data_IF_965604278296
#
_entry.id   IF_965604278296
#
_cell.length_a   1.000
_cell.length_b   1.000
_cell.length_c   1.000
_cell.angle_alpha   90.00
_cell.angle_beta   90.00
_cell.angle_gamma   90.00
#
_symmetry.space_group_name_H-M   'P 1'
#
loop_
_entity.id
_entity.type
_entity.pdbx_description
1 polymer ?
#
# COMPACT_ATOMS: atom_id res chain seq x y z
N UNK A 1 -54.64 -59.45 26.49
CA UNK A 1 -55.94 -58.67 26.71
C UNK A 1 -54.86 -57.58 26.59
N UNK A 2 -55.13 -56.96 25.77
CA UNK A 2 -56.28 -56.04 24.72
C UNK A 2 -56.89 -55.14 26.41
N UNK A 3 -56.37 -53.80 26.11
CA UNK A 3 -57.23 -52.85 25.73
C UNK A 3 -56.25 -51.32 25.42
N UNK A 4 -57.29 -50.81 24.65
CA UNK A 4 -57.22 -49.32 23.77
C UNK A 4 -58.03 -48.53 24.31
N UNK A 5 -57.88 -47.21 24.61
CA UNK A 5 -58.64 -46.21 24.57
C UNK A 5 -58.08 -44.60 24.88
N UNK A 6 -58.21 -43.51 24.44
CA UNK A 6 -59.06 -43.59 23.09
C UNK A 6 -58.25 -41.65 22.94
N UNK A 7 -58.44 -41.44 21.82
CA UNK A 7 -58.64 -40.12 21.12
C UNK A 7 -59.67 -38.97 21.94
N UNK A 8 -59.29 -37.72 21.88
CA UNK A 8 -59.91 -36.52 21.56
C UNK A 8 -59.27 -35.54 21.70
N UNK A 9 -58.28 -34.46 20.29
CA UNK A 9 -58.70 -32.78 20.52
C UNK A 9 -60.10 -32.38 19.97
N UNK A 10 -60.71 -31.35 20.39
CA UNK A 10 -59.38 -30.03 19.78
C UNK A 10 -60.27 -28.46 20.26
N UNK A 11 -59.39 -27.68 20.23
CA UNK A 11 -60.10 -25.90 20.00
C UNK A 11 -60.11 -25.49 21.05
N UNK A 12 -59.59 -23.81 21.05
CA UNK A 12 -59.28 -22.79 20.23
C UNK A 12 -59.28 -21.50 20.82
N UNK A 13 -58.24 -20.15 20.31
CA UNK A 13 -58.32 -18.57 20.32
C UNK A 13 -58.17 -18.09 22.10
N UNK A 14 -57.21 -17.57 22.34
CA UNK A 14 -57.05 -16.26 22.27
C UNK A 14 -56.08 -15.64 22.87
N UNK A 15 -55.09 -14.90 21.71
CA UNK A 15 -55.23 -13.48 21.67
C UNK A 15 -54.71 -12.88 22.50
N UNK A 16 -53.60 -12.04 22.93
CA UNK A 16 -52.51 -10.75 23.49
C UNK A 16 -51.40 -10.54 22.87
N UNK A 17 -51.37 -9.98 21.38
CA UNK A 17 -50.75 -8.93 20.98
C UNK A 17 -49.84 -8.33 21.95
N UNK A 18 -48.48 -8.22 21.87
CA UNK A 18 -47.81 -7.29 21.86
C UNK A 18 -46.27 -7.35 21.86
N UNK A 19 -46.33 -6.81 20.92
CA UNK A 19 -44.85 -6.47 20.13
C UNK A 19 -44.44 -5.14 20.53
N UNK A 20 -43.73 -4.63 21.06
CA UNK A 20 -43.04 -3.27 21.14
C UNK A 20 -41.89 -2.85 20.01
N UNK A 21 -42.59 -2.55 18.96
CA UNK A 21 -41.33 -2.25 18.15
C UNK A 21 -40.64 -0.75 18.64
N UNK A 22 -39.13 -1.33 18.98
CA UNK A 22 -38.44 -0.54 19.66
C UNK A 22 -37.42 -0.18 17.77
N UNK A 23 -38.08 0.81 17.52
CA UNK A 23 -37.22 1.09 16.15
C UNK A 23 -35.33 1.91 16.48
N UNK A 24 -34.72 0.44 16.14
CA UNK A 24 -33.46 1.28 16.52
C UNK A 24 -32.61 1.70 15.54
N UNK A 25 -32.63 2.83 14.73
CA UNK A 25 -32.15 3.51 13.79
C UNK A 25 -30.73 3.12 13.55
N UNK A 26 -30.50 2.47 13.18
CA UNK A 26 -28.90 1.94 12.62
C UNK A 26 -28.57 2.86 11.91
N UNK A 27 -27.84 4.24 12.65
CA UNK A 27 -27.21 4.97 11.26
C UNK A 27 -26.13 4.21 10.67
N UNK A 28 -26.25 4.14 9.45
CA UNK A 28 -25.40 3.51 8.67
C UNK A 28 -24.17 4.12 8.02
N UNK A 29 -23.59 4.63 9.19
CA UNK A 29 -22.12 5.63 8.76
C UNK A 29 -21.56 5.18 7.42
N UNK A 30 -22.08 5.59 6.51
CA UNK A 30 -21.63 5.03 4.93
C UNK A 30 -19.91 5.84 4.95
N UNK A 31 -19.32 4.48 5.05
CA UNK A 31 -17.97 4.72 4.68
C UNK A 31 -17.48 6.14 3.41
N UNK A 32 -16.96 6.94 3.82
CA UNK A 32 -16.19 7.37 2.88
C UNK A 32 -15.44 7.15 1.85
N UNK A 33 -16.11 6.24 0.93
CA UNK A 33 -15.01 5.39 -0.08
C UNK A 33 -14.42 6.61 -0.69
N UNK A 34 -13.16 6.54 -0.46
CA UNK A 34 -12.41 7.56 -1.46
C UNK A 34 -13.05 7.55 -2.82
N UNK A 35 -13.52 8.59 -3.67
CA UNK A 35 -13.85 8.54 -4.58
C UNK A 35 -13.10 8.26 -5.47
N UNK A 36 -12.99 6.92 -6.34
CA UNK A 36 -12.24 6.78 -7.26
C UNK A 36 -12.20 7.63 -8.67
N UNK A 37 -10.78 8.33 -9.13
CA UNK A 37 -10.63 9.12 -9.39
C UNK A 37 -8.98 9.76 -10.09
N UNK A 38 -9.21 10.08 -11.29
CA UNK A 38 -7.45 10.61 -11.49
C UNK A 38 -7.91 12.29 -11.43
N UNK A 39 -6.51 12.63 -10.97
CA UNK A 39 -6.40 14.17 -10.57
C UNK A 39 -4.80 14.24 -11.12
N UNK A 40 -4.87 15.64 -12.36
CA UNK A 40 -3.72 15.93 -12.39
C UNK A 40 -3.50 17.27 -11.93
N UNK A 41 -2.66 18.24 -11.46
CA UNK A 41 -1.86 19.12 -11.18
C UNK A 41 -0.81 19.74 -12.19
N UNK A 42 -1.20 20.92 -12.47
CA UNK A 42 0.44 21.48 -13.08
C UNK A 42 0.66 22.77 -12.49
N UNK A 43 2.13 23.06 -12.50
CA UNK A 43 2.53 24.65 -11.68
C UNK A 43 3.69 24.78 -12.55
N UNK A 44 3.86 25.66 -13.32
CA UNK A 44 4.97 26.73 -13.68
C UNK A 44 5.17 28.18 -12.89
N UNK A 45 6.69 28.35 -12.86
CA UNK A 45 7.20 29.28 -11.58
C UNK A 45 8.04 29.70 -13.01
N UNK A 46 8.38 31.33 -12.45
CA UNK A 46 9.22 32.18 -13.89
C UNK A 46 9.88 32.96 -12.65
N UNK A 47 11.04 32.80 -12.86
CA UNK A 47 12.05 33.94 -11.73
C UNK A 47 12.59 35.08 -12.16
N UNK A 48 12.69 35.90 -11.41
CA UNK A 48 13.33 37.48 -12.04
C UNK A 48 14.61 37.18 -13.03
N UNK A 49 15.10 36.19 -13.23
CA UNK A 49 16.11 35.99 -14.72
C UNK A 49 15.45 35.06 -15.96
N UNK A 50 14.11 35.39 -15.59
CA UNK A 50 12.91 34.75 -16.55
C UNK A 50 13.02 33.12 -17.25
N UNK A 51 13.53 32.47 -15.84
CA UNK A 51 13.95 31.36 -15.99
C UNK A 51 12.50 30.61 -15.36
N UNK A 52 12.31 29.50 -15.79
CA UNK A 52 10.88 28.59 -15.42
C UNK A 52 11.51 27.30 -14.42
N UNK A 53 10.31 27.23 -13.70
CA UNK A 53 10.42 25.47 -13.61
C UNK A 53 8.99 25.08 -13.24
N UNK A 54 8.71 23.93 -14.11
CA UNK A 54 7.59 23.38 -14.20
C UNK A 54 7.57 22.22 -13.73
N UNK A 55 6.43 21.64 -13.30
CA UNK A 55 6.00 20.61 -12.10
C UNK A 55 4.57 20.09 -12.43
N UNK A 56 4.28 18.83 -12.67
CA UNK A 56 3.03 18.41 -13.20
C UNK A 56 3.30 16.96 -12.59
N UNK A 57 1.90 16.70 -12.10
CA UNK A 57 1.75 15.63 -11.34
C UNK A 57 0.35 14.58 -11.83
N UNK A 58 0.29 13.57 -11.82
CA UNK A 58 -0.89 13.04 -11.43
C UNK A 58 -1.03 11.81 -10.53
N UNK A 59 -2.05 11.90 -10.05
CA UNK A 59 -2.51 11.08 -8.93
C UNK A 59 -4.02 10.10 -9.41
N UNK A 60 -3.65 8.95 -9.35
CA UNK A 60 -4.97 8.18 -9.61
C UNK A 60 -5.42 7.29 -8.00
N UNK A 61 -6.04 7.03 -7.74
CA UNK A 61 -7.40 6.67 -7.17
C UNK A 61 -7.86 5.51 -7.06
N UNK A 62 -8.13 4.29 -6.73
CA UNK A 62 -9.08 3.23 -7.24
C UNK A 62 -9.26 2.53 -5.88
N UNK A 63 -9.98 1.81 -5.85
CA UNK A 63 -10.35 0.62 -4.40
C UNK A 63 -9.19 -0.33 -4.13
N UNK A 64 -8.69 -0.39 -2.95
CA UNK A 64 -7.28 -1.03 -3.10
C UNK A 64 -5.64 -0.70 -3.94
N UNK A 65 -6.36 0.64 -4.80
CA UNK A 65 -5.27 0.95 -5.79
C UNK A 65 -4.91 2.60 -5.86
N UNK A 66 -3.59 2.72 -5.54
CA UNK A 66 -2.97 4.35 -5.34
C UNK A 66 -1.77 4.43 -6.30
N UNK A 67 -1.84 5.22 -7.39
CA UNK A 67 -0.59 5.74 -8.06
C UNK A 67 -0.40 7.02 -8.21
N UNK A 68 0.68 7.72 -7.89
CA UNK A 68 1.01 8.73 -8.66
C UNK A 68 2.26 9.14 -9.27
N UNK A 69 2.47 9.91 -10.35
CA UNK A 69 3.31 10.01 -10.83
C UNK A 69 3.70 11.80 -10.83
N UNK A 70 5.02 12.14 -10.34
CA UNK A 70 5.26 13.29 -10.64
C UNK A 70 6.32 13.47 -11.25
N UNK A 71 6.54 14.59 -12.28
CA UNK A 71 7.26 15.13 -13.27
C UNK A 71 7.75 16.59 -12.79
N UNK A 72 9.29 16.97 -13.12
CA UNK A 72 9.80 18.47 -12.16
C UNK A 72 10.94 18.45 -13.50
N UNK A 73 10.66 19.61 -14.36
CA UNK A 73 11.64 20.25 -14.95
C UNK A 73 12.10 21.70 -14.48
N UNK A 74 13.33 21.17 -13.72
CA UNK A 74 13.74 22.52 -12.83
C UNK A 74 15.17 23.24 -14.42
N UNK A 75 15.10 24.60 -13.70
CA UNK A 75 16.44 25.24 -15.24
C UNK A 75 17.60 24.58 -15.14
N UNK A 76 18.36 24.90 -16.32
CA UNK A 76 19.05 24.30 -17.07
C UNK A 76 19.37 22.82 -17.01
N UNK A 77 17.96 21.88 -17.74
CA UNK A 77 17.39 20.80 -18.07
C UNK A 77 17.90 20.08 -17.30
N UNK A 78 17.75 20.41 -15.74
CA UNK A 78 17.88 19.23 -14.34
C UNK A 78 16.19 18.61 -14.27
N UNK A 79 16.03 17.49 -14.29
CA UNK A 79 15.05 16.69 -14.08
C UNK A 79 14.76 16.20 -12.67
N UNK A 80 13.48 16.27 -12.16
CA UNK A 80 12.91 14.72 -11.63
C UNK A 80 11.89 14.04 -12.24
N UNK A 81 12.28 12.80 -11.69
CA UNK A 81 10.43 12.28 -12.20
C UNK A 81 10.55 10.88 -10.78
N UNK A 82 9.09 11.20 -10.16
CA UNK A 82 8.87 10.11 -9.34
C UNK A 82 7.46 9.34 -9.65
N UNK A 83 7.49 8.41 -9.33
CA UNK A 83 6.73 7.38 -9.70
C UNK A 83 6.26 6.89 -8.36
N UNK A 84 4.86 6.69 -7.49
CA UNK A 84 4.68 5.75 -6.34
C UNK A 84 3.34 4.75 -7.00
N UNK A 85 3.51 3.81 -6.38
CA UNK A 85 2.19 2.88 -6.11
C UNK A 85 1.88 1.83 -4.45
N UNK A 86 0.85 1.87 -4.35
CA UNK A 86 0.20 1.05 -3.60
C UNK A 86 -0.50 0.61 -3.53
N UNK A 87 -0.82 -1.46 -4.03
CA UNK A 87 -1.58 -2.09 -4.14
C UNK A 87 -1.67 -2.79 -3.08
N UNK A 88 -3.21 -2.43 -2.37
CA UNK A 88 -3.71 -3.58 -1.02
C UNK A 88 -4.21 -4.71 -1.47
N UNK A 89 -4.40 -5.46 -2.84
CA UNK A 89 -4.62 -6.82 -3.13
C UNK A 89 -3.05 -7.41 -3.20
N UNK A 90 -2.29 -6.61 -3.78
CA UNK A 90 -0.98 -7.53 -4.24
C UNK A 90 -0.21 -7.55 -2.56
N UNK A 91 -0.74 -6.47 -1.94
CA UNK A 91 0.18 -6.30 -0.47
C UNK A 91 1.35 -5.18 -0.36
N UNK A 92 1.41 -4.42 -2.00
CA UNK A 92 2.91 -3.84 -2.27
C UNK A 92 2.54 -2.81 -2.27
N UNK A 93 3.55 -1.90 -2.19
CA UNK A 93 4.10 -0.59 -2.44
C UNK A 93 5.22 -0.34 -2.49
N UNK A 94 5.29 0.48 -3.65
CA UNK A 94 6.61 0.74 -4.80
C UNK A 94 6.85 2.05 -4.89
N UNK A 95 8.33 2.63 -5.14
CA UNK A 95 8.48 4.30 -5.64
C UNK A 95 9.86 3.56 -6.48
N UNK A 96 9.88 4.84 -7.63
CA UNK A 96 10.94 5.02 -8.08
C UNK A 96 11.08 6.47 -8.56
N UNK A 97 12.51 7.11 -8.33
CA UNK A 97 12.60 8.20 -8.28
C UNK A 97 13.88 8.28 -9.00
N UNK A 98 13.77 8.95 -10.53
CA UNK A 98 15.12 9.27 -11.43
C UNK A 98 14.85 10.82 -11.17
N UNK A 99 16.46 11.26 -11.02
CA UNK A 99 17.07 12.75 -10.98
C UNK A 99 18.48 12.54 -12.23
N UNK A 100 17.73 13.90 -12.99
CA UNK A 100 19.23 14.26 -13.70
C UNK A 100 19.49 15.62 -13.67
N UNK A 101 20.62 15.59 -13.44
CA UNK A 101 21.47 17.30 -13.13
C UNK A 101 21.76 18.20 -14.34
N UNK A 102 22.15 19.38 -14.49
CA UNK A 102 22.77 19.87 -15.63
C UNK A 102 23.40 19.48 -16.09
N UNK A 103 23.81 18.72 -15.72
CA UNK A 103 25.67 17.75 -16.92
C UNK A 103 24.94 16.56 -17.79
N UNK A 104 23.71 16.34 -17.00
CA UNK A 104 23.05 15.10 -17.95
C UNK A 104 22.74 13.75 -17.14
N UNK A 105 23.88 13.88 -16.14
CA UNK A 105 24.00 12.87 -14.62
C UNK A 105 23.34 12.52 -13.81
N UNK A 106 22.48 10.98 -14.33
CA UNK A 106 20.83 10.52 -14.17
C UNK A 106 21.52 9.33 -12.61
N UNK A 107 20.26 9.36 -11.74
CA UNK A 107 20.33 8.82 -10.99
C UNK A 107 18.98 7.94 -10.39
N UNK A 108 18.97 6.88 -10.19
CA UNK A 108 17.69 6.19 -10.22
C UNK A 108 18.01 5.54 -8.68
N UNK A 109 17.16 6.04 -7.97
CA UNK A 109 16.57 5.23 -6.57
C UNK A 109 14.81 4.79 -6.72
N UNK A 110 15.08 3.21 -6.31
CA UNK A 110 13.65 2.74 -5.46
C UNK A 110 13.38 1.57 -5.18
N UNK A 111 12.64 1.43 -4.63
CA UNK A 111 12.33 -0.15 -4.06
C UNK A 111 10.91 -0.41 -3.80
N UNK A 112 10.71 -1.42 -3.75
CA UNK A 112 9.66 -2.29 -3.17
C UNK A 112 9.12 -2.70 -1.70
N UNK A 113 8.33 -2.90 -1.44
CA UNK A 113 7.21 -3.65 0.11
C UNK A 113 6.23 -4.52 -0.34
N UNK A 114 6.65 -5.56 0.24
CA UNK A 114 5.25 -6.63 -0.22
C UNK A 114 4.95 -7.20 1.59
N UNK A 115 3.90 -6.92 1.67
CA UNK A 115 3.12 -8.21 2.75
C UNK A 115 2.26 -8.91 2.57
N UNK A 116 2.71 -10.09 3.16
CA UNK A 116 1.68 -11.40 2.60
C UNK A 116 2.15 -12.48 3.75
N UNK A 117 0.71 -13.06 4.52
CA UNK A 117 1.05 -14.08 5.32
C UNK A 117 1.92 -14.11 6.35
N UNK A 118 2.29 -13.11 6.89
CA UNK A 118 2.62 -12.85 8.24
C UNK A 118 4.50 -12.02 7.90
N UNK A 119 4.78 -12.23 6.66
CA UNK A 119 5.97 -12.09 5.95
C UNK A 119 6.28 -10.02 5.56
N UNK A 120 7.00 -9.83 5.42
CA UNK A 120 7.51 -8.80 4.99
C UNK A 120 8.84 -8.29 4.31
N UNK A 121 8.49 -8.61 2.98
CA UNK A 121 9.40 -8.56 1.55
C UNK A 121 9.93 -6.85 1.53
N UNK A 122 11.16 -6.53 1.97
CA UNK A 122 11.62 -4.78 1.02
C UNK A 122 12.74 -5.10 0.10
N UNK A 123 13.37 -4.89 -0.89
CA UNK A 123 14.17 -4.49 -1.74
C UNK A 123 14.64 -2.82 -2.32
N UNK A 124 15.62 -2.30 -2.17
CA UNK A 124 15.48 -1.18 -2.59
C UNK A 124 17.02 -0.94 -3.22
N UNK A 125 16.94 -0.14 -4.36
CA UNK A 125 17.98 0.07 -5.69
C UNK A 125 18.72 1.58 -5.90
N UNK A 126 20.07 1.12 -6.05
CA UNK A 126 20.08 2.55 -6.39
C UNK A 126 21.31 2.37 -7.48
N UNK A 127 20.99 3.22 -8.89
CA UNK A 127 21.74 3.06 -9.66
C UNK A 127 22.52 4.50 -9.83
N UNK A 128 23.39 4.22 -10.05
CA UNK A 128 24.57 5.75 -10.20
C UNK A 128 24.66 6.23 -12.19
N UNK A 129 25.12 7.68 -12.11
CA UNK A 129 24.75 8.06 -13.50
C UNK A 129 25.72 7.29 -14.60
N UNK A 130 26.41 6.67 -14.00
CA UNK A 130 27.67 5.54 -14.83
C UNK A 130 27.13 3.80 -14.63
N UNK A 131 25.74 3.54 -14.48
CA UNK A 131 24.87 2.65 -14.80
C UNK A 131 25.53 1.58 -13.00
N UNK A 132 26.48 2.05 -12.26
CA UNK A 132 26.95 1.37 -11.16
C UNK A 132 25.46 1.50 -10.03
N UNK A 133 25.61 -0.04 -9.81
CA UNK A 133 23.77 -0.22 -9.15
C UNK A 133 24.49 -0.64 -7.74
N UNK A 134 23.96 -0.20 -6.36
CA UNK A 134 23.91 -0.59 -5.37
C UNK A 134 22.21 -1.59 -5.09
N UNK A 135 22.31 -2.78 -3.54
CA UNK A 135 21.00 -3.36 -3.65
C UNK A 135 20.99 -3.37 -2.16
N UNK A 136 19.54 -3.64 -1.72
CA UNK A 136 19.43 -3.84 -0.50
C UNK A 136 18.52 -4.87 0.09
N UNK A 137 18.37 -5.66 -0.28
CA UNK A 137 17.08 -6.69 0.56
C UNK A 137 16.70 -7.40 1.73
N UNK A 138 15.28 -7.37 2.26
CA UNK A 138 15.25 -7.87 3.64
C UNK A 138 14.02 -8.29 3.50
N UNK A 139 13.69 -9.72 4.10
CA UNK A 139 13.34 -10.46 4.45
C UNK A 139 12.59 -10.57 6.17
N UNK A 140 11.43 -10.23 6.74
CA UNK A 140 11.21 -10.41 8.02
C UNK A 140 9.91 -11.08 8.09
N UNK A 141 10.11 -12.46 8.97
CA UNK A 141 8.88 -12.94 9.07
C UNK A 141 9.02 -13.17 10.63
N UNK A 142 7.48 -13.17 11.14
CA UNK A 142 7.14 -12.95 12.56
C UNK A 142 5.78 -14.33 12.67
N UNK A 143 6.27 -15.19 13.39
CA UNK A 143 5.51 -16.67 13.63
C UNK A 143 4.37 -16.19 14.91
N UNK A 144 3.45 -16.28 14.83
CA UNK A 144 2.52 -15.51 16.43
C UNK A 144 2.76 -16.49 17.19
N UNK A 145 2.58 -18.14 16.88
CA UNK A 145 2.56 -19.10 17.70
C UNK A 145 4.19 -19.76 18.40
N UNK A 146 4.62 -19.05 18.17
CA UNK A 146 6.03 -18.86 18.86
C UNK A 146 7.01 -17.83 19.51
N UNK A 147 5.99 -16.62 19.25
CA UNK A 147 6.70 -15.64 19.44
C UNK A 147 7.50 -14.92 18.60
N UNK A 148 8.11 -15.74 17.70
CA UNK A 148 9.56 -15.55 16.96
C UNK A 148 9.66 -14.62 15.96
N UNK A 149 10.69 -13.96 15.79
CA UNK A 149 10.59 -12.64 15.06
C UNK A 149 11.88 -13.14 14.17
N UNK A 150 11.92 -12.88 12.95
CA UNK A 150 13.19 -13.33 11.71
C UNK A 150 13.54 -12.23 10.95
N UNK A 151 14.60 -12.09 10.65
CA UNK A 151 15.70 -10.88 9.81
C UNK A 151 16.27 -10.98 9.31
N UNK A 152 16.16 -11.62 8.17
CA UNK A 152 17.33 -11.52 6.73
C UNK A 152 17.16 -10.62 6.45
N UNK A 153 18.66 -9.72 6.26
CA UNK A 153 19.37 -8.70 5.57
C UNK A 153 20.58 -8.95 4.36
N UNK A 154 19.96 -8.55 2.95
CA UNK A 154 21.05 -8.64 1.96
C UNK A 154 21.42 -7.22 1.32
N UNK A 155 22.91 -7.07 0.97
CA UNK A 155 23.17 -5.75 0.64
C UNK A 155 24.22 -6.56 -0.44
N UNK A 156 24.20 -5.57 -1.95
CA UNK A 156 25.17 -5.57 -2.10
C UNK A 156 25.69 -4.48 -3.01
N UNK A 157 26.79 -3.83 -2.96
CA UNK A 157 27.58 -2.77 -3.42
C UNK A 157 27.43 -2.94 -5.10
N UNK A 158 27.69 -1.86 -5.61
CA UNK A 158 28.23 -1.37 -7.14
C UNK A 158 29.31 -2.14 -7.53
N UNK A 159 30.04 -2.80 -6.99
CA UNK A 159 31.38 -3.62 -7.44
C UNK A 159 30.76 -5.13 -6.83
N UNK A 160 29.75 -5.47 -6.65
CA UNK A 160 28.80 -7.12 -6.44
C UNK A 160 29.63 -7.36 -4.92
N UNK A 161 30.39 -6.35 -4.38
CA UNK A 161 30.68 -6.63 -3.10
C UNK A 161 29.36 -7.06 -2.17
N UNK A 162 29.23 -8.15 -1.42
CA UNK A 162 28.39 -8.10 -0.53
C UNK A 162 28.14 -8.38 1.19
N UNK A 163 27.23 -7.92 2.18
CA UNK A 163 26.66 -8.25 3.60
C UNK A 163 25.83 -8.55 3.99
N UNK A 164 25.87 -9.12 4.71
CA UNK A 164 24.37 -10.03 4.94
C UNK A 164 24.26 -10.35 6.74
N UNK A 165 22.92 -10.05 6.67
CA UNK A 165 22.86 -10.17 8.45
C UNK A 165 21.69 -11.26 8.97
N UNK A 166 21.94 -12.25 9.48
CA UNK A 166 20.45 -12.71 10.27
C UNK A 166 20.00 -12.40 11.55
N UNK A 167 18.53 -12.31 11.99
CA UNK A 167 18.62 -12.02 13.22
C UNK A 167 17.35 -12.99 13.25
N UNK A 168 17.32 -13.57 14.82
CA UNK A 168 16.53 -14.39 15.60
C UNK A 168 15.92 -13.70 16.65
N UNK A 169 14.99 -13.12 17.41
CA UNK A 169 14.53 -13.09 18.49
C UNK A 169 13.37 -13.81 18.81
N UNK A 170 13.40 -14.14 20.05
CA UNK A 170 12.12 -15.10 20.89
C UNK A 170 11.45 -14.87 22.03
N UNK A 171 10.49 -14.41 22.43
CA UNK A 171 9.58 -13.48 23.22
C UNK A 171 8.80 -14.76 24.16
#
# INVERSE_FOLDING_TARGET
>A
MKHRNSTIRPLSRSLLSAVLLTGVTIAATVPLQAEAGTRGHHVERTGPNGRSTERSATVTNEPGYHSATREQQGPYGASREVNRTVDADAGTASHSVTTTNRYGDTVTRGGSTTVYGGTVDRSRTVTGPYGATATRSATRVYDPATGTYTSNVNATGPNGGTASRDVTVQR
#
